data_IF_850513328137
#
_entry.id   IF_850513328137
#
_cell.length_a   1.000
_cell.length_b   1.000
_cell.length_c   1.000
_cell.angle_alpha   90.00
_cell.angle_beta   90.00
_cell.angle_gamma   90.00
#
_symmetry.space_group_name_H-M   'P 1'
#
loop_
_entity.id
_entity.type
_entity.pdbx_description
1 polymer ?
#
# COMPACT_ATOMS: atom_id res chain seq x y z
N UNK A 1 23.47 7.63 -6.26
CA UNK A 1 22.27 7.09 -5.34
C UNK A 1 22.07 5.69 -5.54
N UNK A 2 21.08 5.20 -4.51
CA UNK A 2 20.27 3.96 -4.13
C UNK A 2 19.54 3.25 -4.89
N UNK A 3 19.31 2.18 -6.18
CA UNK A 3 18.46 1.96 -6.93
C UNK A 3 16.72 1.81 -5.86
N UNK A 4 16.13 2.26 -6.39
CA UNK A 4 14.73 2.28 -5.60
C UNK A 4 13.77 0.39 -5.35
N UNK A 5 14.12 0.56 -4.04
CA UNK A 5 13.09 -0.27 -3.38
C UNK A 5 11.67 -0.41 -3.63
N UNK A 6 11.62 -1.70 -4.50
CA UNK A 6 9.86 -1.59 -4.68
C UNK A 6 8.69 -2.75 -3.86
N UNK A 7 8.22 -1.66 -2.95
CA UNK A 7 7.10 -2.06 -1.96
C UNK A 7 5.36 -1.76 -2.58
N UNK A 8 5.52 -3.55 -1.87
CA UNK A 8 3.96 -3.22 -2.51
C UNK A 8 2.79 -3.63 -0.71
N UNK A 9 1.69 -2.71 -1.05
CA UNK A 9 1.35 -2.75 -0.04
C UNK A 9 -0.18 -3.41 -0.17
N UNK A 10 -0.96 -4.28 0.06
CA UNK A 10 -2.23 -4.70 0.04
C UNK A 10 -3.00 -3.81 0.90
N UNK A 11 -4.53 -3.65 0.51
CA UNK A 11 -5.40 -3.17 1.31
C UNK A 11 -4.89 -1.68 1.71
N UNK A 12 -4.29 -0.96 0.40
CA UNK A 12 -3.53 0.43 0.45
C UNK A 12 -4.67 1.86 0.70
N UNK A 13 -5.55 1.27 0.70
CA UNK A 13 -6.75 2.30 0.94
C UNK A 13 -7.42 2.77 2.96
N UNK A 14 -6.73 1.10 3.12
CA UNK A 14 -7.36 1.48 4.55
C UNK A 14 -6.98 2.49 5.55
N UNK A 15 -7.43 2.12 6.79
CA UNK A 15 -6.41 3.68 7.84
C UNK A 15 -4.91 2.78 8.32
N UNK A 16 -4.84 1.40 8.53
CA UNK A 16 -3.66 0.98 8.53
C UNK A 16 -2.56 1.46 7.33
N UNK A 17 -2.98 0.75 6.53
CA UNK A 17 -2.28 1.13 5.28
C UNK A 17 -1.69 2.50 5.21
N UNK A 18 -2.71 3.58 5.54
CA UNK A 18 -2.94 4.85 5.05
C UNK A 18 -1.72 5.66 6.22
N UNK A 19 -1.37 5.07 7.01
CA UNK A 19 -0.29 5.38 8.18
C UNK A 19 1.36 4.62 7.85
N UNK A 20 1.05 3.81 7.30
CA UNK A 20 2.36 2.81 6.74
C UNK A 20 2.95 3.66 6.04
N UNK A 21 2.12 4.27 4.73
CA UNK A 21 2.86 4.45 3.30
C UNK A 21 3.41 5.98 3.35
N UNK A 22 2.44 6.46 4.64
CA UNK A 22 3.48 7.93 4.82
C UNK A 22 4.74 7.69 5.54
N UNK A 23 4.95 6.36 6.32
CA UNK A 23 6.19 6.28 7.09
C UNK A 23 7.13 5.30 6.50
N UNK A 24 6.73 4.89 5.30
CA UNK A 24 7.60 4.34 3.91
C UNK A 24 7.82 5.69 3.40
N UNK A 25 6.85 5.96 3.02
CA UNK A 25 7.23 7.67 1.71
C UNK A 25 8.31 8.11 2.49
N UNK A 26 8.58 8.66 4.40
CA UNK A 26 9.11 9.60 4.71
C UNK A 26 10.40 9.15 5.33
N UNK A 27 10.91 7.55 4.85
CA UNK A 27 11.86 6.89 4.80
C UNK A 27 12.00 6.44 6.87
N UNK A 28 10.97 6.48 7.32
CA UNK A 28 11.00 5.17 8.44
C UNK A 28 11.80 4.00 8.54
N UNK A 29 10.96 3.05 7.46
CA UNK A 29 10.77 2.11 7.43
C UNK A 29 12.58 1.64 6.82
N UNK A 30 12.93 1.68 5.54
CA UNK A 30 14.10 1.41 5.02
C UNK A 30 14.89 2.19 5.40
N UNK A 31 14.81 3.97 5.44
CA UNK A 31 15.94 4.67 6.37
C UNK A 31 15.64 5.84 4.57
N UNK A 32 16.74 6.84 5.41
CA UNK A 32 16.58 8.48 4.61
C UNK A 32 17.05 8.15 3.58
N UNK A 33 17.80 7.68 3.17
CA UNK A 33 18.28 7.89 2.03
C UNK A 33 18.29 6.59 0.71
N UNK A 34 16.59 5.91 1.28
CA UNK A 34 16.85 4.76 0.10
C UNK A 34 15.35 4.96 -0.29
N UNK A 35 15.33 5.40 -1.73
CA UNK A 35 14.35 5.50 -2.68
C UNK A 35 13.26 4.33 -2.63
N UNK A 36 12.03 4.54 -2.85
CA UNK A 36 11.33 3.74 -2.67
C UNK A 36 10.40 3.54 -4.16
N UNK A 37 9.87 2.78 -4.24
CA UNK A 37 8.43 2.55 -5.63
C UNK A 37 7.20 2.06 -5.08
N UNK A 38 6.19 2.86 -4.79
CA UNK A 38 4.86 2.11 -4.11
C UNK A 38 4.60 1.61 -4.91
N UNK A 39 4.09 0.17 -4.79
CA UNK A 39 3.14 -0.25 -5.63
C UNK A 39 1.54 -1.15 -4.99
N UNK A 40 1.07 -0.48 -5.23
CA UNK A 40 -0.30 -0.05 -4.18
C UNK A 40 -2.03 -1.04 -4.71
N UNK A 41 -2.46 -2.22 -3.82
CA UNK A 41 -3.06 -3.22 -4.22
C UNK A 41 -4.36 -3.03 -3.42
N UNK A 42 -5.55 -2.69 -4.05
CA UNK A 42 -6.54 -2.33 -3.28
C UNK A 42 -8.04 -3.17 -4.32
N UNK A 43 -9.23 -3.58 -4.23
CA UNK A 43 -10.28 -3.83 -4.57
C UNK A 43 -11.01 -2.80 -5.48
N UNK A 44 -11.46 -3.57 -6.35
CA UNK A 44 -11.86 -2.58 -7.44
C UNK A 44 -12.84 -1.16 -6.64
N UNK A 45 -13.73 -1.80 -5.73
CA UNK A 45 -14.77 -0.67 -5.35
C UNK A 45 -13.94 0.49 -4.11
N UNK A 46 -12.55 -0.01 -4.03
CA UNK A 46 -11.68 1.28 -3.37
C UNK A 46 -10.71 1.69 -4.03
N UNK A 47 -10.96 1.27 -5.11
CA UNK A 47 -9.57 2.13 -5.94
C UNK A 47 -10.12 3.86 -6.00
N UNK A 48 -11.41 4.41 -6.19
CA UNK A 48 -11.31 6.01 -5.69
C UNK A 48 -10.95 6.13 -4.51
N UNK A 49 -11.25 5.46 -3.45
CA UNK A 49 -10.44 6.12 -2.27
C UNK A 49 -8.56 5.56 -2.28
N UNK A 50 -8.69 5.05 -3.02
CA UNK A 50 -7.21 4.74 -3.15
C UNK A 50 -6.14 5.75 -4.18
N UNK A 51 -7.01 6.75 -4.72
CA UNK A 51 -6.59 7.59 -6.02
C UNK A 51 -6.40 8.90 -4.76
N UNK A 52 -7.89 8.86 -3.98
CA UNK A 52 -7.16 10.17 -2.55
C UNK A 52 -6.01 10.22 -1.99
N UNK A 53 -5.81 8.65 -1.43
CA UNK A 53 -4.29 8.61 -0.62
C UNK A 53 -3.15 8.56 -1.43
N UNK A 54 -3.38 8.73 -2.82
CA UNK A 54 -1.98 8.78 -3.99
C UNK A 54 -2.05 10.04 -3.66
N UNK A 55 -3.41 11.07 -4.10
CA UNK A 55 -3.37 12.48 -4.06
C UNK A 55 -2.04 13.25 -3.21
N UNK A 56 -2.79 12.49 -1.78
CA UNK A 56 -2.12 13.23 -0.39
C UNK A 56 -0.43 12.88 -0.49
N UNK A 57 -0.51 11.47 -0.77
CA UNK A 57 1.47 10.91 -0.94
C UNK A 57 1.96 12.29 -1.83
N UNK A 58 0.93 12.29 -3.16
CA UNK A 58 1.91 13.41 -4.29
C UNK A 58 2.30 14.83 -3.44
N UNK A 59 1.33 15.52 -3.22
CA UNK A 59 1.60 16.79 -2.56
C UNK A 59 2.34 16.61 -1.50
N UNK A 60 2.81 15.82 -0.55
CA UNK A 60 3.79 15.91 0.52
C UNK A 60 5.02 15.96 -0.48
N UNK A 61 5.30 15.97 -1.34
CA UNK A 61 6.22 16.10 -2.27
C UNK A 61 7.58 14.95 -1.64
N UNK A 62 7.25 13.89 -1.05
CA UNK A 62 8.04 12.78 -0.53
C UNK A 62 9.30 13.18 -1.67
N UNK A 63 10.53 12.80 -1.41
CA UNK A 63 11.98 13.11 -2.02
C UNK A 63 12.23 11.28 -2.44
N UNK A 64 11.95 10.90 -1.30
CA UNK A 64 11.94 9.26 -1.56
C UNK A 64 11.59 8.38 -2.18
N UNK A 65 9.74 9.12 -2.81
CA UNK A 65 9.11 8.29 -3.42
C UNK A 65 9.11 8.61 -5.09
N UNK A 66 10.07 7.48 -5.72
CA UNK A 66 10.14 7.58 -7.09
C UNK A 66 9.33 7.41 -7.82
N UNK A 67 8.16 6.82 -7.53
CA UNK A 67 6.93 6.06 -8.37
C UNK A 67 5.99 5.44 -7.58
N UNK A 68 4.59 6.09 -7.56
CA UNK A 68 3.11 5.20 -7.41
C UNK A 68 2.65 4.65 -8.54
N UNK A 69 2.48 2.91 -8.20
CA UNK A 69 1.70 2.27 -8.91
C UNK A 69 0.23 1.81 -8.24
N UNK A 70 -0.80 1.91 -9.10
CA UNK A 70 -1.93 1.36 -8.03
C UNK A 70 -2.66 0.87 -9.21
N UNK A 71 -3.74 -0.76 -8.30
CA UNK A 71 -3.93 -1.42 -9.06
C UNK A 71 -4.84 -1.88 -8.41
N UNK A 72 -5.77 -2.44 -9.20
CA UNK A 72 -6.77 -4.09 -8.60
C UNK A 72 -6.20 -5.28 -8.44
N UNK A 73 -5.38 -5.33 -9.47
CA UNK A 73 -4.83 -6.79 -10.19
C UNK A 73 -3.68 -6.80 -9.05
N UNK A 74 -3.35 -7.97 -8.54
CA UNK A 74 -2.52 -8.11 -7.99
C UNK A 74 -1.37 -9.03 -9.18
N UNK A 75 -1.23 -9.19 -10.36
CA UNK A 75 -0.12 -9.20 -11.31
C UNK A 75 0.83 -8.32 -11.31
N UNK A 76 -0.11 -7.06 -11.50
CA UNK A 76 0.44 -5.73 -11.81
C UNK A 76 1.08 -5.25 -10.46
N UNK A 77 0.48 -5.23 -9.28
CA UNK A 77 0.86 -4.70 -8.13
C UNK A 77 2.20 -5.29 -7.54
N UNK A 78 1.99 -6.97 -7.64
CA UNK A 78 3.30 -7.63 -6.99
C UNK A 78 4.23 -7.73 -8.07
N UNK A 79 4.19 -6.94 -8.83
CA UNK A 79 5.58 -7.24 -10.37
C UNK A 79 6.73 -6.51 -9.89
N UNK A 80 7.99 -7.70 -9.88
CA UNK A 80 8.90 -7.24 -9.46
C UNK A 80 9.15 -6.52 -8.12
N UNK A 81 8.24 -6.67 -7.13
CA UNK A 81 8.29 -6.00 -5.81
C UNK A 81 9.55 -6.87 -4.85
N UNK A 82 10.64 -5.96 -4.17
CA UNK A 82 11.26 -6.21 -3.57
C UNK A 82 10.80 -6.90 -1.72
N UNK A 83 9.37 -6.23 -1.47
CA UNK A 83 8.75 -6.07 -0.15
C UNK A 83 7.43 -6.08 -0.47
N UNK A 84 7.26 -7.11 0.57
CA UNK A 84 5.58 -6.95 0.17
C UNK A 84 5.00 -6.39 1.74
N UNK A 85 3.88 -5.65 1.97
CA UNK A 85 3.57 -5.43 3.18
C UNK A 85 1.76 -6.21 2.92
N UNK A 86 1.51 -7.40 3.56
CA UNK A 86 0.38 -7.88 3.19
C UNK A 86 -0.57 -7.01 4.05
N UNK A 87 -1.48 -5.79 4.27
CA UNK A 87 -2.31 -5.63 5.41
C UNK A 87 -3.97 -5.50 4.47
N UNK A 88 -4.45 -5.22 5.49
CA UNK A 88 -5.77 -4.77 4.76
C UNK A 88 -6.71 -6.60 4.33
N UNK A 89 -7.24 -6.92 5.64
CA UNK A 89 -8.38 -7.85 5.13
C UNK A 89 -9.79 -7.64 5.01
N UNK A 90 -10.25 -8.17 4.57
CA UNK A 90 -12.04 -8.29 4.12
C UNK A 90 -12.12 -8.20 5.65
N UNK A 91 -13.01 -6.78 6.18
CA UNK A 91 -13.29 -6.24 7.38
C UNK A 91 -14.72 -7.50 7.76
N UNK A 92 -14.48 -7.15 9.09
CA UNK A 92 -15.84 -8.29 9.55
C UNK A 92 -17.30 -7.31 9.30
N UNK A 93 -17.71 -8.02 8.68
CA UNK A 93 -19.29 -7.88 8.84
C UNK A 93 -19.94 -7.96 10.08
N UNK A 94 -21.32 -7.24 9.87
CA UNK A 94 -22.40 -7.61 11.16
C UNK A 94 -22.76 -9.30 11.03
N UNK A 95 -22.61 -9.60 12.57
CA UNK A 95 -22.74 -10.86 12.54
C UNK A 95 -21.71 -11.81 12.04
N UNK A 96 -20.89 -11.79 11.74
CA UNK A 96 -19.30 -12.16 11.27
C UNK A 96 -18.48 -12.29 12.77
N UNK A 97 -18.45 -13.30 12.82
CA UNK A 97 -16.74 -14.07 13.94
C UNK A 97 -15.90 -14.08 13.33
N UNK A 98 -14.71 -14.17 14.04
CA UNK A 98 -13.50 -13.83 13.65
C UNK A 98 -12.74 -15.13 12.63
N UNK A 99 -13.83 -16.36 13.12
CA UNK A 99 -13.31 -17.63 12.43
C UNK A 99 -13.50 -17.66 10.53
N UNK A 100 -15.06 -16.43 10.77
CA UNK A 100 -15.52 -16.44 9.35
C UNK A 100 -14.66 -15.72 8.46
N UNK A 101 -14.11 -14.47 9.31
CA UNK A 101 -13.06 -13.60 8.53
C UNK A 101 -11.89 -14.36 8.25
N UNK A 102 -11.12 -15.06 9.17
CA UNK A 102 -10.38 -15.79 8.71
C UNK A 102 -10.11 -16.68 7.45
N UNK A 103 -11.52 -16.96 7.12
CA UNK A 103 -11.87 -18.10 6.28
C UNK A 103 -11.96 -16.90 4.77
N UNK A 104 -12.57 -16.07 5.13
CA UNK A 104 -12.57 -15.56 4.06
C UNK A 104 -11.43 -14.63 3.58
N UNK A 105 -10.16 -14.67 4.22
CA UNK A 105 -9.20 -13.76 4.13
C UNK A 105 -7.55 -15.20 4.15
#
# INVERSE_FOLDING_TARGET
MKAPVRVAVTGAAGQISYSLLFRIASGEMLGKDQPVILQLLEIEPAMNALKGVIMELEDCAFPLVQGIIASHDPMIAFKDIDIALLVGARPRSKGMERKDLLEAN
#
